data_IF_091979309250
#
_entry.id   IF_091979309250
#
_cell.length_a   1.000
_cell.length_b   1.000
_cell.length_c   1.000
_cell.angle_alpha   90.00
_cell.angle_beta   90.00
_cell.angle_gamma   90.00
#
_symmetry.space_group_name_H-M   'P 1'
#
loop_
_entity.id
_entity.type
_entity.pdbx_description
1 polymer ?
#
# COMPACT_ATOMS: atom_id res chain seq x y z
N UNK A 1 8.75 -0.69 -15.89
CA UNK A 1 8.30 -1.21 -17.27
C UNK A 1 9.00 -1.69 -18.09
N UNK A 2 8.64 -3.28 -18.68
CA UNK A 2 8.83 -3.41 -20.39
C UNK A 2 8.47 -2.62 -21.18
N UNK A 3 9.53 -2.57 -22.59
CA UNK A 3 8.94 -1.21 -23.74
C UNK A 3 7.87 -1.66 -24.25
N UNK A 4 7.19 -3.20 -24.35
CA UNK A 4 5.88 -3.48 -24.70
C UNK A 4 4.68 -2.99 -24.50
N UNK A 5 5.00 -2.35 -22.58
CA UNK A 5 4.29 -1.95 -21.77
C UNK A 5 4.41 -0.06 -22.08
N UNK A 6 5.77 0.28 -22.22
CA UNK A 6 5.32 1.25 -22.44
C UNK A 6 5.17 2.44 -23.54
N UNK A 7 4.62 1.47 -24.81
CA UNK A 7 3.45 1.38 -26.10
C UNK A 7 2.37 1.40 -25.28
N UNK A 8 1.99 1.50 -24.54
CA UNK A 8 0.22 1.27 -23.95
C UNK A 8 0.23 2.22 -22.96
N UNK A 9 1.19 2.83 -22.60
CA UNK A 9 0.99 4.20 -21.76
C UNK A 9 0.44 5.04 -22.04
N UNK A 10 0.27 5.81 -23.58
CA UNK A 10 0.11 7.09 -24.06
C UNK A 10 -1.74 7.02 -24.06
N UNK A 11 -2.04 6.43 -24.93
CA UNK A 11 -3.26 5.58 -24.92
C UNK A 11 -4.07 5.65 -23.56
N UNK A 12 -3.36 5.07 -22.16
CA UNK A 12 -3.55 5.11 -20.95
C UNK A 12 -3.71 6.18 -20.50
N UNK A 13 -3.00 7.42 -20.84
CA UNK A 13 -2.52 8.59 -19.77
C UNK A 13 -3.79 9.72 -20.29
N UNK A 14 -3.75 9.66 -21.78
CA UNK A 14 -5.29 10.07 -22.59
C UNK A 14 -6.38 10.19 -21.66
N UNK A 15 -6.62 8.66 -21.69
CA UNK A 15 -8.07 8.33 -20.79
C UNK A 15 -7.89 8.89 -19.47
N UNK A 16 -6.72 8.43 -18.95
CA UNK A 16 -7.14 9.11 -17.41
C UNK A 16 -7.43 10.88 -17.54
N UNK A 17 -6.84 11.14 -18.22
CA UNK A 17 -6.89 13.04 -18.73
C UNK A 17 -8.75 13.10 -18.98
N UNK A 18 -9.25 12.53 -19.73
CA UNK A 18 -10.78 12.85 -20.16
C UNK A 18 -11.42 12.10 -18.51
N UNK A 19 -10.88 11.95 -18.60
CA UNK A 19 -11.58 10.94 -16.66
C UNK A 19 -11.69 12.38 -15.55
N UNK A 20 -10.70 13.00 -15.85
CA UNK A 20 -10.28 14.40 -15.14
C UNK A 20 -9.99 13.83 -13.56
N UNK A 21 -8.99 12.53 -13.60
CA UNK A 21 -8.41 12.41 -12.07
C UNK A 21 -7.35 13.26 -11.36
N UNK A 22 -7.45 13.55 -10.51
CA UNK A 22 -7.24 14.23 -9.46
C UNK A 22 -5.46 13.94 -9.33
N UNK A 23 -5.17 12.77 -8.92
CA UNK A 23 -3.66 12.47 -9.16
C UNK A 23 -3.50 11.09 -9.78
N UNK A 24 -2.33 10.41 -10.04
CA UNK A 24 -1.98 8.89 -10.27
C UNK A 24 -0.53 8.96 -9.76
N UNK A 25 -0.81 7.53 -9.27
CA UNK A 25 0.70 7.55 -8.71
C UNK A 25 1.84 6.07 -9.41
N UNK A 26 2.78 6.25 -9.67
CA UNK A 26 4.44 6.27 -10.84
C UNK A 26 5.31 5.91 -10.20
N UNK A 27 6.08 4.97 -10.11
CA UNK A 27 7.56 4.96 -9.50
C UNK A 27 8.46 4.32 -10.67
N UNK A 28 8.37 4.25 -12.04
CA UNK A 28 8.90 3.89 -13.02
C UNK A 28 9.88 5.55 -14.02
N UNK A 29 10.94 5.43 -13.58
CA UNK A 29 11.36 6.74 -14.58
C UNK A 29 11.07 6.93 -16.06
N UNK A 30 10.83 5.97 -16.50
CA UNK A 30 10.40 5.94 -18.03
C UNK A 30 9.00 6.49 -18.29
N UNK A 31 8.14 5.86 -17.37
CA UNK A 31 6.88 5.91 -17.32
C UNK A 31 6.85 8.03 -17.26
N UNK A 32 7.78 8.42 -16.31
CA UNK A 32 7.59 9.85 -16.22
C UNK A 32 7.83 10.28 -16.99
N UNK A 33 9.13 10.18 -18.12
CA UNK A 33 9.25 10.96 -19.16
C UNK A 33 8.12 10.94 -20.06
N UNK A 34 7.08 10.14 -20.35
CA UNK A 34 5.80 10.00 -20.99
C UNK A 34 5.10 11.03 -20.59
N UNK A 35 4.93 10.91 -19.53
CA UNK A 35 3.45 11.43 -18.44
C UNK A 35 3.83 13.19 -18.54
N UNK A 36 5.35 13.51 -18.68
CA UNK A 36 5.50 15.11 -19.30
C UNK A 36 5.06 15.35 -20.56
N UNK A 37 4.79 14.10 -21.41
CA UNK A 37 4.93 14.41 -23.08
C UNK A 37 3.47 14.51 -23.03
N UNK A 38 2.32 13.39 -22.44
CA UNK A 38 1.24 12.95 -22.66
C UNK A 38 0.16 13.83 -21.81
N UNK A 39 -0.26 13.63 -20.59
CA UNK A 39 -0.44 14.20 -19.05
C UNK A 39 0.28 15.39 -18.84
N UNK A 40 0.39 16.21 -18.97
CA UNK A 40 1.78 16.97 -18.34
C UNK A 40 1.05 17.83 -17.15
N UNK A 41 -0.29 17.79 -17.19
CA UNK A 41 -1.26 18.77 -16.64
C UNK A 41 -1.91 17.61 -15.12
N UNK A 42 -1.27 16.29 -15.23
CA UNK A 42 -1.97 15.41 -14.34
C UNK A 42 -1.05 15.49 -13.37
N UNK A 43 -1.42 15.89 -11.72
CA UNK A 43 -0.12 15.68 -10.93
C UNK A 43 -0.25 13.91 -10.87
N UNK A 44 1.02 13.67 -9.96
CA UNK A 44 1.90 12.64 -9.54
C UNK A 44 2.44 12.36 -8.46
N UNK A 45 2.01 11.22 -8.10
CA UNK A 45 2.52 10.94 -6.73
C UNK A 45 3.71 10.05 -6.59
N UNK A 46 4.46 10.17 -6.52
CA UNK A 46 5.63 9.28 -6.49
C UNK A 46 5.63 7.68 -5.72
N UNK A 47 5.48 6.75 -6.53
CA UNK A 47 5.30 5.14 -5.71
C UNK A 47 6.22 4.42 -6.15
N UNK A 48 7.56 4.21 -5.78
CA UNK A 48 8.57 2.81 -5.55
C UNK A 48 8.04 2.20 -5.08
N UNK A 49 6.85 2.09 -3.87
CA UNK A 49 7.20 0.83 -3.23
C UNK A 49 8.34 1.09 -2.03
N UNK A 50 8.87 0.14 -1.88
CA UNK A 50 9.70 -0.87 -0.97
C UNK A 50 11.20 0.31 -0.81
N UNK A 51 10.88 0.94 -2.03
CA UNK A 51 12.04 1.81 -2.44
C UNK A 51 11.99 3.52 -1.56
N UNK A 52 11.01 3.76 -1.36
CA UNK A 52 10.47 4.93 -0.74
C UNK A 52 10.67 5.05 0.68
N UNK A 53 12.23 5.36 1.17
CA UNK A 53 12.84 5.04 1.90
C UNK A 53 13.42 6.29 2.38
N UNK A 54 13.76 7.63 1.83
CA UNK A 54 14.55 8.42 2.14
C UNK A 54 14.38 9.95 1.63
N UNK A 55 14.00 10.89 2.39
CA UNK A 55 13.77 12.29 2.01
C UNK A 55 14.48 12.88 0.87
N UNK A 56 15.86 12.45 0.64
CA UNK A 56 16.76 12.98 -0.31
C UNK A 56 16.28 12.06 -1.85
N UNK A 57 15.47 11.01 -1.99
CA UNK A 57 15.28 10.41 -2.91
C UNK A 57 13.53 11.02 -3.25
N UNK A 58 12.82 11.24 -2.34
CA UNK A 58 11.82 12.34 -2.64
C UNK A 58 11.79 13.29 -3.03
N UNK A 59 12.72 14.30 -2.87
CA UNK A 59 13.20 15.77 -2.96
C UNK A 59 14.16 15.34 -4.24
N UNK A 60 14.40 14.34 -4.96
CA UNK A 60 14.55 14.38 -6.15
C UNK A 60 13.66 14.26 -7.22
N UNK A 61 12.35 13.12 -6.78
CA UNK A 61 11.14 13.72 -7.78
C UNK A 61 10.30 15.04 -7.52
N UNK A 62 10.38 15.61 -6.67
CA UNK A 62 9.89 16.89 -6.19
C UNK A 62 10.35 17.60 -6.81
N UNK A 63 11.59 17.39 -7.20
CA UNK A 63 12.34 18.76 -8.54
C UNK A 63 12.13 18.20 -9.87
N UNK A 64 11.25 16.80 -10.23
CA UNK A 64 10.88 16.44 -11.18
C UNK A 64 9.16 16.34 -11.80
N UNK A 65 8.42 17.03 -10.92
CA UNK A 65 6.81 17.49 -10.72
C UNK A 65 6.40 16.49 -9.84
N UNK A 66 7.08 15.59 -8.77
CA UNK A 66 5.62 15.00 -8.16
C UNK A 66 5.71 15.66 -7.28
N UNK A 67 4.49 15.38 -6.79
CA UNK A 67 3.04 16.36 -5.83
C UNK A 67 3.21 15.52 -4.58
N UNK A 68 3.30 14.53 -4.55
CA UNK A 68 3.70 13.81 -2.91
C UNK A 68 4.51 12.81 -3.44
N UNK A 69 4.62 11.37 -2.35
CA UNK A 69 5.37 10.27 -2.35
C UNK A 69 4.63 9.10 -1.41
N UNK A 70 4.29 8.00 -1.79
CA UNK A 70 3.55 6.91 -1.08
C UNK A 70 5.30 6.00 -0.21
N UNK A 71 4.94 6.32 1.28
CA UNK A 71 6.62 5.91 1.59
C UNK A 71 6.01 4.22 1.77
N UNK A 72 7.70 3.50 1.96
CA UNK A 72 8.00 1.99 2.28
C UNK A 72 7.01 2.04 3.40
N UNK A 73 6.56 0.22 3.73
CA UNK A 73 5.61 -0.04 4.78
C UNK A 73 6.56 -0.62 5.63
N UNK A 74 7.99 -0.22 5.41
CA UNK A 74 8.76 -1.17 6.73
C UNK A 74 9.46 0.02 7.65
N UNK A 75 8.91 1.06 7.20
CA UNK A 75 9.63 2.54 7.94
C UNK A 75 8.75 2.63 9.61
N UNK A 76 9.57 2.80 10.18
CA UNK A 76 9.23 3.45 11.82
C UNK A 76 8.44 4.87 11.92
N UNK A 77 7.62 5.11 13.28
CA UNK A 77 7.09 6.69 13.26
C UNK A 77 8.42 7.01 13.01
N UNK A 78 9.03 7.23 13.93
CA UNK A 78 10.10 8.05 13.87
C UNK A 78 10.63 8.63 12.57
N UNK A 79 11.04 7.56 11.21
CA UNK A 79 11.75 7.47 10.20
C UNK A 79 10.21 8.33 9.39
N UNK A 80 9.40 8.33 9.94
CA UNK A 80 8.18 9.05 8.94
C UNK A 80 8.02 10.09 9.16
N UNK A 81 8.33 11.24 10.46
CA UNK A 81 8.20 12.18 10.86
C UNK A 81 9.62 12.86 10.52
N UNK A 82 10.47 11.83 10.15
CA UNK A 82 12.06 12.71 9.97
C UNK A 82 11.73 12.92 8.70
N UNK A 83 11.29 12.23 7.69
CA UNK A 83 11.47 12.48 6.49
C UNK A 83 10.15 13.38 5.73
N UNK A 84 9.24 13.25 6.53
CA UNK A 84 7.93 14.36 6.06
C UNK A 84 8.18 15.73 7.12
N UNK A 85 9.39 15.85 7.64
CA UNK A 85 9.85 17.16 8.48
C UNK A 85 10.84 17.93 7.34
N UNK A 86 11.54 17.15 6.50
CA UNK A 86 12.28 17.60 5.02
C UNK A 86 11.97 17.82 3.96
N UNK A 87 10.78 18.04 4.10
CA UNK A 87 9.39 17.65 2.53
C UNK A 87 9.09 19.13 2.68
N UNK A 88 8.60 19.46 1.42
CA UNK A 88 7.39 20.27 0.78
C UNK A 88 6.06 19.51 0.44
N UNK A 89 6.20 18.67 0.22
CA UNK A 89 5.33 18.28 -0.37
C UNK A 89 4.79 16.95 0.36
N UNK A 90 3.72 16.70 0.17
CA UNK A 90 3.41 15.38 1.48
C UNK A 90 3.43 14.17 1.26
N UNK A 91 3.54 13.28 2.35
CA UNK A 91 4.01 12.14 2.20
C UNK A 91 2.31 11.01 2.63
N UNK A 92 2.33 10.44 1.69
CA UNK A 92 1.08 9.12 2.17
C UNK A 92 1.86 7.89 2.48
N UNK A 93 1.29 7.35 3.59
CA UNK A 93 1.38 6.11 4.28
C UNK A 93 0.18 5.11 4.65
N UNK A 94 0.75 4.07 4.57
CA UNK A 94 -0.08 2.95 4.27
C UNK A 94 -0.84 2.50 5.78
N UNK A 95 -2.34 2.90 6.28
CA UNK A 95 -2.95 3.17 7.36
C UNK A 95 -3.40 2.09 7.47
N UNK A 96 -4.00 1.00 6.62
CA UNK A 96 -4.61 0.16 6.55
C UNK A 96 -3.97 -0.99 5.58
N UNK A 97 -4.06 -2.37 5.48
CA UNK A 97 -4.56 -3.64 4.98
C UNK A 97 -2.86 -4.34 4.66
N UNK A 98 -2.96 -5.48 3.70
CA UNK A 98 -2.05 -6.38 3.78
C UNK A 98 -1.01 -5.75 3.00
N UNK A 99 0.53 -6.95 3.64
CA UNK A 99 1.85 -6.53 3.22
C UNK A 99 2.17 -6.98 1.94
N UNK A 100 2.30 -7.27 0.93
CA UNK A 100 2.81 -7.93 -0.38
C UNK A 100 4.10 -7.94 0.04
N UNK A 101 4.51 -9.42 0.38
CA UNK A 101 5.89 -9.73 0.99
C UNK A 101 6.95 -10.40 0.19
N UNK A 102 6.02 -10.39 -1.03
CA UNK A 102 7.41 -11.33 -2.00
C UNK A 102 5.83 -11.31 -3.42
N UNK A 103 6.80 -10.88 -4.50
CA UNK A 103 6.44 -10.67 -5.41
C UNK A 103 7.05 -11.67 -6.82
N UNK A 104 6.81 -12.91 -7.49
CA UNK A 104 7.63 -13.95 -8.08
C UNK A 104 7.07 -13.29 -9.71
N UNK A 105 7.31 -12.92 -10.55
CA UNK A 105 7.29 -12.91 -12.35
C UNK A 105 6.56 -14.95 -12.72
N UNK A 106 7.03 -15.44 -11.73
CA UNK A 106 6.81 -16.98 -12.15
C UNK A 106 5.42 -17.38 -11.65
N UNK A 107 5.05 -18.17 -12.02
CA UNK A 107 3.48 -19.10 -11.54
C UNK A 107 4.12 -20.30 -10.81
N UNK A 108 4.55 -19.96 -9.01
CA UNK A 108 5.29 -21.05 -8.22
C UNK A 108 3.77 -22.11 -8.02
N UNK A 109 2.22 -21.77 -7.65
CA UNK A 109 1.52 -22.63 -7.05
C UNK A 109 0.93 -23.42 -8.55
N UNK A 110 1.07 -22.86 -9.67
CA UNK A 110 0.71 -23.35 -10.75
C UNK A 110 1.69 -24.49 -11.60
N UNK A 111 2.80 -24.05 -11.04
CA UNK A 111 4.31 -25.07 -10.57
C UNK A 111 4.37 -26.18 -9.85
N UNK A 112 3.52 -25.77 -8.87
CA UNK A 112 3.50 -27.16 -7.98
C UNK A 112 2.33 -27.73 -7.92
N UNK A 113 1.42 -27.67 -8.67
CA UNK A 113 -0.28 -28.36 -9.08
C UNK A 113 0.53 -29.51 -10.50
N UNK A 114 1.20 -28.15 -11.25
CA UNK A 114 1.20 -29.20 -12.29
C UNK A 114 2.32 -30.97 -11.74
N UNK A 115 3.04 -30.71 -11.07
CA UNK A 115 4.10 -31.66 -10.44
C UNK A 115 3.51 -32.63 -9.68
N UNK A 116 2.67 -31.96 -9.20
CA UNK A 116 1.22 -32.92 -7.78
C UNK A 116 0.33 -33.67 -8.70
N UNK A 117 -0.08 -33.26 -9.87
CA UNK A 117 -1.04 -33.59 -10.62
C UNK A 117 -2.49 -33.54 -10.62
N UNK A 118 -2.59 -32.08 -10.10
CA UNK A 118 -3.96 -31.09 -9.51
C UNK A 118 -3.83 -30.05 -10.52
N UNK A 119 -5.28 -29.59 -10.79
CA UNK A 119 -5.23 -28.47 -11.54
C UNK A 119 -6.60 -27.74 -11.36
N UNK A 120 -6.07 -26.59 -10.44
CA UNK A 120 -7.16 -26.24 -9.79
C UNK A 120 -6.83 -24.98 -9.64
N UNK A 121 -7.83 -23.96 -9.46
CA UNK A 121 -8.03 -21.90 -9.21
C UNK A 121 -7.04 -21.37 -8.43
N UNK A 122 -5.93 -21.02 -9.00
CA UNK A 122 -4.58 -20.52 -8.37
C UNK A 122 -5.08 -19.09 -8.26
N UNK A 123 -6.41 -18.03 -8.36
CA UNK A 123 -6.79 -16.98 -8.06
C UNK A 123 -6.78 -16.60 -6.78
N UNK A 124 -7.49 -15.59 -5.64
CA UNK A 124 -7.08 -14.82 -4.71
C UNK A 124 -8.18 -15.80 -4.19
N UNK A 125 -9.45 -16.30 -5.32
CA UNK A 125 -10.89 -16.12 -4.68
C UNK A 125 -10.57 -17.91 -3.83
N UNK A 126 -9.83 -18.70 -4.36
CA UNK A 126 -9.36 -20.09 -3.40
C UNK A 126 -9.31 -19.85 -1.91
N UNK A 127 -8.54 -18.56 -2.03
CA UNK A 127 -8.00 -18.32 -0.72
C UNK A 127 -6.76 -19.24 0.30
N UNK A 128 -6.20 -19.59 -1.06
CA UNK A 128 -4.46 -20.19 -0.60
C UNK A 128 -3.60 -19.66 0.23
N UNK A 129 -3.07 -20.33 1.12
CA UNK A 129 -2.07 -19.80 2.24
C UNK A 129 -0.98 -20.67 2.48
N UNK A 130 0.40 -20.13 2.60
CA UNK A 130 1.54 -20.82 3.07
C UNK A 130 1.46 -20.56 4.70
N UNK A 131 2.50 -21.63 5.05
CA UNK A 131 2.56 -21.61 6.67
C UNK A 131 4.25 -21.69 6.68
N UNK A 132 3.95 -20.68 7.57
CA UNK A 132 5.64 -20.81 8.14
C UNK A 132 6.15 -22.11 9.14
N UNK A 133 7.16 -22.57 8.92
CA UNK A 133 7.78 -24.03 9.29
C UNK A 133 7.67 -24.16 11.19
N UNK A 134 7.75 -22.75 11.51
CA UNK A 134 7.76 -22.89 13.18
C UNK A 134 6.68 -22.28 13.59
N UNK A 135 5.94 -21.80 12.52
CA UNK A 135 4.28 -21.58 13.42
C UNK A 135 3.11 -22.09 12.34
N UNK A 136 2.59 -23.42 12.79
CA UNK A 136 1.54 -23.88 12.28
C UNK A 136 0.26 -22.93 12.10
N UNK A 137 0.16 -21.77 13.09
CA UNK A 137 -1.21 -20.70 12.86
C UNK A 137 -0.98 -19.46 12.11
N UNK A 138 0.49 -19.55 11.16
CA UNK A 138 0.58 -18.72 10.48
C UNK A 138 -0.41 -18.57 8.63
N UNK A 139 -0.98 -17.75 8.62
CA UNK A 139 -1.62 -18.06 7.11
C UNK A 139 -0.81 -16.87 6.15
N UNK A 140 -0.11 -17.59 5.58
CA UNK A 140 0.68 -16.12 4.25
C UNK A 140 0.03 -16.50 2.89
N UNK A 141 -1.04 -15.99 2.98
CA UNK A 141 -1.93 -15.40 1.44
C UNK A 141 -1.00 -15.47 0.44
N UNK A 142 -0.71 -16.66 -0.74
CA UNK A 142 -0.65 -16.53 -1.94
C UNK A 142 -1.64 -17.01 -3.02
N UNK A 143 -1.61 -16.27 -3.52
CA UNK A 143 -2.38 -15.90 -4.81
C UNK A 143 -1.33 -15.42 -6.77
N UNK A 144 -2.27 -16.01 -7.42
CA UNK A 144 -1.50 -15.85 -8.93
C UNK A 144 -2.41 -15.02 -10.07
N UNK A 145 -1.98 -14.27 -10.63
CA UNK A 145 -2.99 -13.79 -11.52
C UNK A 145 -1.58 -13.42 -12.94
N UNK A 146 -1.95 -12.11 -13.59
CA UNK A 146 -1.37 -12.12 -15.17
C UNK A 146 0.33 -11.73 -14.97
N UNK A 147 0.04 -10.96 -13.81
CA UNK A 147 1.94 -10.20 -13.23
C UNK A 147 2.77 -11.37 -12.54
N UNK A 148 1.62 -12.97 -11.82
CA UNK A 148 2.78 -14.00 -11.53
C UNK A 148 2.06 -14.32 -10.08
N UNK A 149 2.81 -14.49 -9.09
CA UNK A 149 2.34 -15.10 -8.07
C UNK A 149 2.73 -13.97 -7.12
N UNK A 150 1.83 -13.55 -6.48
CA UNK A 150 1.97 -12.89 -4.74
C UNK A 150 1.73 -13.30 -3.45
N UNK A 151 2.59 -13.29 -2.34
CA UNK A 151 2.70 -13.61 -1.47
C UNK A 151 2.22 -12.36 -0.10
N UNK A 152 1.49 -12.33 0.74
CA UNK A 152 1.33 -11.60 1.63
C UNK A 152 1.44 -11.56 3.37
N UNK A 153 1.82 -11.22 4.13
CA UNK A 153 1.43 -10.91 5.39
C UNK A 153 0.66 -11.55 6.28
N UNK A 154 1.08 -12.09 7.00
CA UNK A 154 -0.01 -12.81 8.23
C UNK A 154 -0.56 -11.73 8.57
N UNK A 155 -0.44 -10.67 9.30
CA UNK A 155 -1.58 -9.43 9.65
C UNK A 155 -1.52 -8.39 8.42
N UNK A 156 -2.59 -7.42 8.75
CA UNK A 156 -2.93 -6.30 8.06
C UNK A 156 -2.37 -5.35 8.57
N UNK A 157 -1.63 -4.15 8.09
CA UNK A 157 -1.22 -3.14 8.93
C UNK A 157 -2.65 -2.59 9.48
N UNK A 158 -2.36 -2.17 10.84
CA UNK A 158 -3.69 -0.91 11.36
C UNK A 158 -2.86 -0.28 11.97
N UNK A 159 -2.92 1.37 11.85
CA UNK A 159 -2.61 2.91 12.51
C UNK A 159 -3.84 3.25 13.08
N UNK A 160 -4.76 2.64 13.13
CA UNK A 160 -5.49 3.08 13.61
C UNK A 160 -5.49 3.57 15.52
N UNK A 161 -4.86 2.98 15.84
CA UNK A 161 -4.51 4.09 16.98
C UNK A 161 -3.01 4.92 16.85
N UNK A 162 -2.66 5.31 16.12
CA UNK A 162 -1.52 5.98 15.91
C UNK A 162 -2.11 7.50 14.86
N UNK A 163 -3.20 7.34 14.05
CA UNK A 163 -3.66 8.58 13.55
C UNK A 163 -3.46 10.24 13.96
N UNK A 164 -3.93 10.12 14.67
CA UNK A 164 -3.82 11.45 15.87
C UNK A 164 -2.40 12.34 15.72
N UNK A 165 -1.24 10.84 16.27
CA UNK A 165 0.34 11.18 16.07
C UNK A 165 0.57 11.31 14.49
N UNK A 166 0.05 10.95 13.76
CA UNK A 166 0.66 11.10 12.37
C UNK A 166 0.03 11.96 11.75
N UNK A 167 -1.23 12.52 12.08
CA UNK A 167 -1.73 13.85 11.80
C UNK A 167 -1.08 15.16 11.78
N UNK A 168 -0.93 15.59 13.65
CA UNK A 168 0.24 15.82 14.20
C UNK A 168 1.33 15.66 13.43
N UNK A 169 1.87 15.08 13.49
CA UNK A 169 3.44 15.04 12.35
C UNK A 169 3.04 15.16 11.16
N UNK A 170 1.92 15.78 10.95
CA UNK A 170 1.94 16.57 9.85
C UNK A 170 1.77 15.48 7.98
N UNK A 171 1.55 14.19 8.67
CA UNK A 171 1.28 13.06 7.49
C UNK A 171 -0.31 12.70 7.75
N UNK A 172 -0.71 13.75 6.62
CA UNK A 172 -2.34 13.84 6.49
C UNK A 172 -2.72 12.96 5.44
N UNK A 173 -2.11 12.22 4.36
CA UNK A 173 -2.24 11.60 3.69
C UNK A 173 -2.11 10.19 3.65
N UNK A 174 -3.48 9.45 4.11
CA UNK A 174 -3.14 8.05 4.33
C UNK A 174 -4.01 6.98 3.54
N UNK A 175 -3.43 5.87 2.75
CA UNK A 175 -3.06 4.71 2.31
C UNK A 175 -3.82 3.59 2.90
N UNK A 176 -5.17 3.25 2.58
CA UNK A 176 -6.02 2.02 2.53
C UNK A 176 -5.86 0.74 1.41
N UNK A 177 -5.33 -0.07 1.71
CA UNK A 177 -4.91 -1.30 0.64
C UNK A 177 -6.54 -2.40 1.20
N UNK A 178 -6.86 -2.74 0.22
CA UNK A 178 -8.21 -3.97 0.51
C UNK A 178 -8.20 -5.02 -0.04
N UNK A 179 -7.29 -5.08 -0.71
CA UNK A 179 -6.44 -6.34 -1.90
C UNK A 179 -7.26 -7.65 -1.37
N UNK A 180 -7.09 -8.00 0.07
CA UNK A 180 -7.48 -9.00 0.68
C UNK A 180 -8.77 -8.86 1.17
N UNK A 181 -9.12 -7.69 1.64
CA UNK A 181 -10.58 -7.70 1.99
C UNK A 181 -11.58 -7.72 1.18
N UNK A 182 -12.95 -7.90 1.93
CA UNK A 182 -14.05 -8.19 1.27
C UNK A 182 -14.65 -6.83 0.75
N UNK A 183 -15.10 -6.65 -0.73
CA UNK A 183 -15.53 -5.34 -1.05
C UNK A 183 -16.29 -4.47 0.13
N UNK A 184 -17.55 -5.17 0.46
CA UNK A 184 -18.67 -4.37 0.95
C UNK A 184 -18.07 -4.08 2.84
N UNK A 185 -17.22 -4.71 3.36
CA UNK A 185 -16.42 -4.56 4.61
C UNK A 185 -15.13 -3.37 4.17
N UNK A 186 -14.48 -3.32 3.33
CA UNK A 186 -13.66 -2.04 2.81
C UNK A 186 -14.40 -1.02 2.54
N UNK A 187 -15.33 -0.87 1.93
CA UNK A 187 -15.83 0.20 1.71
C UNK A 187 -16.32 0.84 3.25
N UNK A 188 -16.80 -0.21 4.29
CA UNK A 188 -16.68 0.76 5.62
C UNK A 188 -15.89 1.27 6.46
N UNK A 189 -14.94 0.29 5.90
CA UNK A 189 -13.24 0.66 6.47
C UNK A 189 -12.69 1.84 5.95
N UNK A 190 -13.02 1.95 4.72
CA UNK A 190 -12.47 3.27 4.21
C UNK A 190 -13.58 4.38 4.75
N UNK A 191 -14.75 4.27 4.73
CA UNK A 191 -15.85 5.52 5.78
C UNK A 191 -15.38 5.66 7.35
N UNK A 192 -15.05 4.55 8.05
CA UNK A 192 -14.85 4.73 9.19
C UNK A 192 -13.01 6.00 9.38
N UNK A 193 -12.02 5.56 7.73
CA UNK A 193 -11.19 5.93 8.18
C UNK A 193 -11.32 7.47 7.97
N UNK A 194 -12.38 7.75 6.94
CA UNK A 194 -12.45 9.41 7.04
C UNK A 194 -13.76 9.85 8.27
N UNK A 195 -13.95 9.30 8.66
CA UNK A 195 -14.56 9.42 9.96
C UNK A 195 -13.47 9.59 11.28
N UNK A 196 -12.59 8.60 11.58
CA UNK A 196 -11.40 9.12 11.69
C UNK A 196 -10.62 10.51 12.00
N UNK A 197 -10.89 10.57 10.38
CA UNK A 197 -9.97 12.20 10.58
C UNK A 197 -10.60 13.45 10.90
N UNK A 198 -12.17 13.30 10.22
CA UNK A 198 -12.79 14.11 11.05
C UNK A 198 -12.76 14.66 12.51
N UNK A 199 -13.13 13.20 12.77
CA UNK A 199 -13.07 13.31 14.40
C UNK A 199 -11.80 14.28 15.14
N UNK A 200 -10.32 13.69 14.47
CA UNK A 200 -8.86 14.75 14.53
C UNK A 200 -9.34 15.61 14.34
N UNK A 201 -9.59 15.91 13.38
CA UNK A 201 -10.02 17.60 13.14
C UNK A 201 -11.23 18.42 14.12
N UNK A 202 -11.61 17.18 14.58
CA UNK A 202 -12.97 18.27 15.55
C UNK A 202 -12.37 18.14 17.12
N UNK A 203 -11.02 17.51 17.24
CA UNK A 203 -10.41 17.06 19.01
C UNK A 203 -11.30 16.52 19.49
N UNK A 204 -12.41 15.38 18.84
CA UNK A 204 -13.27 14.50 19.16
C UNK A 204 -12.56 12.93 18.86
N UNK A 205 -11.62 12.68 18.58
CA UNK A 205 -10.92 11.32 18.00
C UNK A 205 -10.62 10.26 19.20
N UNK A 206 -11.32 9.37 19.78
CA UNK A 206 -10.39 8.02 20.53
C UNK A 206 -10.62 7.20 20.08
N UNK A 207 -9.36 6.31 19.84
CA UNK A 207 -8.86 5.48 19.10
C UNK A 207 -9.46 3.98 19.79
N UNK A 208 -9.77 3.77 20.61
CA UNK A 208 -10.13 2.66 21.08
C UNK A 208 -11.66 2.42 20.39
N UNK A 209 -12.40 3.60 20.42
CA UNK A 209 -14.17 3.67 19.80
C UNK A 209 -13.70 3.52 17.97
N UNK A 210 -12.50 3.40 17.50
CA UNK A 210 -12.19 3.12 15.96
C UNK A 210 -11.81 1.75 16.50
N UNK A 211 -10.97 1.78 16.62
CA UNK A 211 -10.33 0.31 16.97
C UNK A 211 -11.61 -0.73 16.81
N UNK A 212 -12.19 -0.71 18.26
CA UNK A 212 -13.58 -1.74 18.12
C UNK A 212 -14.37 -1.48 17.01
N UNK A 213 -14.16 -0.55 16.14
CA UNK A 213 -15.18 -0.78 14.90
C UNK A 213 -14.90 -1.72 13.54
N UNK A 214 -13.26 -1.13 13.66
CA UNK A 214 -12.90 -1.41 12.83
C UNK A 214 -12.19 -3.22 13.36
N UNK A 215 -12.28 -3.10 14.46
CA UNK A 215 -12.15 -4.81 14.63
C UNK A 215 -13.09 -5.97 14.19
N UNK A 216 -14.63 -5.39 14.16
CA UNK A 216 -15.93 -5.56 14.15
C UNK A 216 -15.69 -5.96 12.23
N UNK A 217 -14.86 -4.83 11.91
CA UNK A 217 -15.04 -5.31 10.14
C UNK A 217 -14.00 -6.19 9.87
N UNK A 218 -12.82 -6.13 10.91
CA UNK A 218 -11.52 -7.02 9.89
C UNK A 218 -12.37 -8.66 9.77
N UNK A 219 -11.56 -9.16 8.93
CA UNK A 219 -11.44 -10.61 8.54
C UNK A 219 -10.67 -11.23 9.85
N UNK A 220 -11.32 -12.36 10.88
CA UNK A 220 -11.16 -13.05 11.67
C UNK A 220 -9.95 -13.65 11.38
N UNK A 221 -9.70 -14.15 9.97
CA UNK A 221 -8.44 -14.54 9.77
C UNK A 221 -7.26 -13.84 9.59
N UNK A 222 -7.37 -12.65 9.74
CA UNK A 222 -6.27 -11.44 9.43
C UNK A 222 -6.01 -10.63 10.29
N UNK A 223 -5.06 -10.74 11.82
CA UNK A 223 -5.07 -10.09 12.64
C UNK A 223 -4.48 -8.71 12.51
N UNK A 224 -4.81 -7.64 13.31
CA UNK A 224 -4.60 -6.17 12.63
C UNK A 224 -3.04 -6.05 13.45
N UNK A 225 -2.29 -5.39 13.04
CA UNK A 225 -1.02 -5.22 13.46
C UNK A 225 -0.41 -3.46 13.11
N UNK A 226 0.38 -3.09 14.29
CA UNK A 226 0.97 -1.59 13.37
C UNK A 226 2.30 -1.89 12.40
N UNK A 227 2.50 -3.38 11.60
CA UNK A 227 3.80 -3.67 11.39
C UNK A 227 5.25 -2.96 11.88
N UNK A 228 5.77 -1.94 11.01
CA UNK A 228 7.32 -1.68 11.22
C UNK A 228 7.08 -0.45 12.11
N UNK A 229 5.60 0.34 11.98
CA UNK A 229 5.54 1.43 13.37
C UNK A 229 6.36 2.24 14.12
N UNK A 230 6.16 1.08 14.77
CA UNK A 230 6.11 0.62 16.34
C UNK A 230 7.51 -0.01 16.55
N UNK A 231 8.47 -0.24 15.72
CA UNK A 231 9.70 -0.93 16.18
C UNK A 231 11.13 -0.25 16.74
N UNK A 232 11.75 -0.39 17.10
CA UNK A 232 12.81 0.50 17.11
C UNK A 232 13.68 0.42 15.65
N UNK A 233 14.09 1.57 15.70
CA UNK A 233 15.10 1.83 14.05
C UNK A 233 15.94 1.28 14.51
N UNK A 234 16.75 0.51 15.42
CA UNK A 234 18.07 -0.15 15.45
C UNK A 234 17.71 -1.91 15.60
N UNK A 235 16.61 -2.03 15.43
CA UNK A 235 16.19 -3.50 15.21
C UNK A 235 15.67 -3.40 13.95
N UNK A 236 15.58 -2.63 13.17
CA UNK A 236 15.36 -2.86 11.78
C UNK A 236 16.55 -2.56 11.03
N UNK A 237 17.17 -3.70 10.44
CA UNK A 237 18.66 -3.51 9.29
C UNK A 237 18.42 -4.45 8.36
#
# INVERSE_FOLDING_TARGET
MHNKEIKQLPPFLEALDEIGVDAFTCGDPGTMLLVAEYAAHIPFIYDAQTFVTSSEQIKFWETHGAVGAVLARELTSGEIADIQSHLTIPVEVLVYGPTCIHHSKRKLVTNYEHIVEIEEDTSLARGLFLREPNDENSQLPIYEDETGTHIFSTEDISLMPFLEELYQNGIKCWKLDGILCETSNFVQIAKLFVEAKAAIEAGSYVATYFENKLAALQKPSRQLAPGFYTKDPNEVK
#
